data_IF_544464958209
#
_entry.id   IF_544464958209
#
_cell.length_a   1.000
_cell.length_b   1.000
_cell.length_c   1.000
_cell.angle_alpha   90.00
_cell.angle_beta   90.00
_cell.angle_gamma   90.00
#
_symmetry.space_group_name_H-M   'P 1'
#
loop_
_entity.id
_entity.type
_entity.pdbx_description
1 polymer ?
#
# COMPACT_ATOMS: atom_id res chain seq x y z
N UNK A 1 6.94 17.80 -10.58
CA UNK A 1 7.07 17.39 -8.86
C UNK A 1 8.00 18.87 -8.61
N UNK A 2 6.85 19.74 -7.64
CA UNK A 2 7.64 20.50 -7.18
C UNK A 2 8.37 20.44 -5.66
N UNK A 3 9.32 21.34 -5.32
CA UNK A 3 10.56 21.17 -4.58
C UNK A 3 10.49 21.81 -3.61
N UNK A 4 10.51 21.52 -2.77
CA UNK A 4 10.99 22.54 -1.04
C UNK A 4 12.91 22.79 -1.13
N UNK A 5 12.92 24.08 -1.47
CA UNK A 5 13.69 24.72 -1.33
C UNK A 5 14.33 25.00 0.60
N UNK A 6 15.19 24.19 1.17
CA UNK A 6 16.01 24.57 2.47
C UNK A 6 16.97 25.51 2.47
N UNK A 7 17.71 25.98 3.32
CA UNK A 7 18.73 27.03 3.35
C UNK A 7 19.01 26.63 5.01
N UNK A 8 20.38 26.02 4.86
CA UNK A 8 21.31 25.74 5.83
C UNK A 8 21.42 26.55 6.49
N UNK A 9 21.57 26.53 8.09
CA UNK A 9 22.72 27.81 8.85
C UNK A 9 24.15 28.35 8.23
N UNK A 10 24.21 27.72 7.75
CA UNK A 10 25.64 27.80 6.62
C UNK A 10 24.92 28.43 5.55
N UNK A 11 24.40 28.55 4.79
CA UNK A 11 24.15 29.33 3.76
C UNK A 11 23.85 27.91 2.30
N UNK A 12 23.89 26.77 2.70
CA UNK A 12 23.85 25.90 1.84
C UNK A 12 22.23 25.43 1.36
N UNK A 13 22.22 25.08 0.11
CA UNK A 13 20.89 24.94 -0.28
C UNK A 13 20.93 23.56 -0.78
N UNK A 14 19.29 23.41 -0.06
CA UNK A 14 19.28 21.52 -0.25
C UNK A 14 17.73 21.91 -0.96
N UNK A 15 17.70 20.62 -0.99
CA UNK A 15 16.10 20.30 -2.33
C UNK A 15 15.49 19.24 -1.78
N UNK A 16 14.28 19.19 -0.92
CA UNK A 16 13.42 18.14 -0.95
C UNK A 16 12.27 17.84 -1.88
N UNK A 17 11.99 16.71 -2.20
CA UNK A 17 11.02 16.56 -2.89
C UNK A 17 9.28 17.10 -2.09
N UNK A 18 8.50 17.44 -3.03
CA UNK A 18 6.89 17.64 -2.76
C UNK A 18 5.85 16.65 -3.68
N UNK A 19 5.18 16.09 -2.61
CA UNK A 19 3.84 15.37 -3.84
C UNK A 19 2.57 16.27 -3.41
N UNK A 20 1.63 15.80 -4.09
CA UNK A 20 0.26 16.38 -3.73
C UNK A 20 -0.72 14.95 -3.44
N UNK A 21 -0.07 13.99 -3.13
CA UNK A 21 -0.63 12.84 -3.18
C UNK A 21 -0.03 12.58 -1.40
N UNK A 22 -1.45 12.20 -0.61
CA UNK A 22 -1.18 12.27 0.66
C UNK A 22 -0.69 10.95 1.32
N UNK A 23 -0.80 9.92 0.75
CA UNK A 23 -0.79 8.25 0.58
C UNK A 23 0.77 8.20 1.14
N UNK A 24 1.57 9.28 -0.15
CA UNK A 24 3.06 8.57 -0.18
C UNK A 24 3.66 9.65 1.14
N UNK A 25 2.96 10.33 1.32
CA UNK A 25 3.81 10.94 2.89
C UNK A 25 3.19 10.33 4.55
N UNK A 26 2.31 9.47 4.40
CA UNK A 26 2.34 8.89 5.87
C UNK A 26 1.62 10.05 6.33
N UNK A 27 1.80 9.34 7.84
CA UNK A 27 0.61 9.88 9.23
C UNK A 27 2.00 11.79 9.68
N UNK A 28 2.89 11.35 9.33
CA UNK A 28 3.82 12.76 9.83
C UNK A 28 4.75 12.91 8.21
N UNK A 29 3.97 14.38 8.31
CA UNK A 29 3.94 15.43 7.41
C UNK A 29 4.35 16.93 7.64
N UNK A 30 4.75 17.38 6.44
CA UNK A 30 4.79 19.21 6.82
C UNK A 30 3.64 19.04 5.52
N UNK A 31 2.47 20.05 6.00
CA UNK A 31 1.66 20.29 4.36
C UNK A 31 2.13 22.05 4.14
N UNK A 32 1.90 22.53 2.87
CA UNK A 32 2.80 23.35 2.04
C UNK A 32 1.49 23.43 1.23
N UNK A 33 1.17 25.59 1.47
CA UNK A 33 0.23 25.52 0.17
C UNK A 33 0.38 26.27 -0.56
N UNK A 34 0.65 25.98 -1.62
CA UNK A 34 1.05 26.45 -2.74
C UNK A 34 0.38 26.75 -3.75
N UNK A 35 0.21 28.26 -3.98
CA UNK A 35 -0.96 28.46 -5.51
C UNK A 35 -2.11 28.12 -4.88
N UNK A 36 -2.83 28.02 -3.41
CA UNK A 36 -4.06 27.22 -3.65
C UNK A 36 -3.96 25.45 -3.48
N UNK A 37 -2.84 25.00 -3.82
CA UNK A 37 -3.09 24.01 -4.09
C UNK A 37 -1.83 23.08 -2.78
N UNK A 38 -2.32 22.16 -2.10
CA UNK A 38 -1.81 21.27 -0.76
C UNK A 38 -0.81 20.37 -1.80
N UNK A 39 0.52 20.88 -1.08
CA UNK A 39 1.67 19.62 -1.28
C UNK A 39 2.33 19.42 0.23
N UNK A 40 2.66 18.24 0.02
CA UNK A 40 3.26 17.24 1.10
C UNK A 40 4.77 17.60 1.30
N UNK A 41 5.74 17.74 2.30
CA UNK A 41 6.88 16.99 2.32
C UNK A 41 6.76 15.59 3.56
N UNK A 42 6.97 15.03 3.41
CA UNK A 42 7.53 13.68 3.83
C UNK A 42 8.27 13.74 5.39
N UNK A 43 8.29 13.85 6.62
CA UNK A 43 8.79 14.27 7.88
C UNK A 43 8.73 12.54 8.45
N UNK A 44 10.00 12.46 9.02
CA UNK A 44 11.06 11.38 9.82
C UNK A 44 10.76 11.85 10.86
N UNK A 45 10.71 10.41 11.89
CA UNK A 45 10.81 10.76 13.38
C UNK A 45 12.86 10.62 13.49
N UNK A 46 13.27 10.18 12.72
CA UNK A 46 14.60 10.04 13.25
C UNK A 46 15.41 10.48 12.19
N UNK A 47 16.87 11.09 12.34
CA UNK A 47 17.70 11.24 11.25
C UNK A 47 18.37 9.95 10.64
N UNK A 48 18.36 10.48 9.18
CA UNK A 48 18.64 9.27 8.14
C UNK A 48 19.54 10.37 7.11
N UNK A 49 20.21 9.60 6.73
CA UNK A 49 21.13 10.15 5.43
C UNK A 49 20.45 10.44 4.35
N UNK A 50 18.94 10.15 4.39
CA UNK A 50 18.41 10.28 3.00
C UNK A 50 17.28 11.73 3.25
N UNK A 51 17.83 12.27 4.65
CA UNK A 51 17.12 13.93 4.90
C UNK A 51 17.80 14.64 5.16
N UNK A 52 17.11 15.71 5.17
CA UNK A 52 17.74 16.94 5.74
C UNK A 52 16.69 17.42 6.55
N UNK A 53 17.96 18.05 7.58
CA UNK A 53 17.44 18.63 8.54
C UNK A 53 17.30 20.33 9.04
N UNK A 54 16.22 20.46 9.45
CA UNK A 54 15.46 22.10 9.25
C UNK A 54 15.41 22.39 11.05
N UNK A 55 15.30 23.74 11.23
CA UNK A 55 14.47 23.85 12.75
C UNK A 55 13.67 24.68 12.04
N UNK A 56 12.28 25.03 12.48
CA UNK A 56 11.65 25.29 12.29
C UNK A 56 11.32 26.67 12.88
N UNK A 57 10.27 27.51 12.12
CA UNK A 57 10.11 28.63 13.23
C UNK A 57 9.73 28.56 14.36
N UNK A 58 9.03 27.59 14.76
CA UNK A 58 8.43 27.19 15.79
C UNK A 58 9.57 26.63 16.79
N UNK A 59 11.00 26.55 16.30
CA UNK A 59 12.02 26.21 17.15
C UNK A 59 12.17 24.82 17.60
N UNK A 60 10.72 24.26 17.01
CA UNK A 60 10.66 22.09 16.12
C UNK A 60 11.89 21.98 15.23
N UNK A 61 13.05 20.82 15.51
CA UNK A 61 13.61 20.19 14.22
C UNK A 61 13.02 19.16 13.57
N UNK A 62 13.18 19.48 12.09
CA UNK A 62 12.08 18.52 11.40
C UNK A 62 12.84 17.88 10.83
N UNK A 63 12.71 16.27 10.19
CA UNK A 63 13.74 15.43 9.22
C UNK A 63 12.50 15.80 8.10
N UNK A 64 13.58 16.50 6.86
CA UNK A 64 12.60 16.35 5.81
C UNK A 64 12.91 14.77 4.71
N UNK A 65 12.14 14.37 4.24
CA UNK A 65 13.12 13.48 3.02
C UNK A 65 13.07 14.22 1.82
N UNK A 66 14.47 13.29 1.25
CA UNK A 66 14.81 13.93 0.01
C UNK A 66 14.36 14.17 -1.12
N UNK A 67 13.95 12.71 -0.77
CA UNK A 67 12.89 11.63 -2.33
C UNK A 67 12.13 11.01 -1.65
N UNK A 68 10.60 11.46 -2.20
CA UNK A 68 9.16 10.96 -1.71
C UNK A 68 8.63 9.66 -2.25
N UNK A 69 10.18 8.69 -2.12
CA UNK A 69 9.39 7.31 -2.89
C UNK A 69 8.34 6.42 -2.07
N UNK A 70 7.55 6.25 -2.37
CA UNK A 70 5.94 4.88 -1.71
C UNK A 70 6.90 4.11 -0.91
N UNK A 71 6.82 3.92 0.29
CA UNK A 71 7.27 2.63 0.80
C UNK A 71 7.16 1.70 0.34
N UNK A 72 8.10 1.02 -0.34
CA UNK A 72 7.86 -0.63 -0.36
C UNK A 72 7.26 -1.61 0.21
N UNK A 73 5.36 -1.08 0.25
CA UNK A 73 5.07 -1.89 1.31
C UNK A 73 4.63 -2.93 0.12
N UNK A 74 5.89 -3.67 0.41
CA UNK A 74 5.78 -5.47 -0.86
C UNK A 74 5.90 -6.24 -0.07
N UNK A 75 5.00 -6.95 0.39
CA UNK A 75 4.76 -8.29 1.08
C UNK A 75 3.88 -9.07 0.67
N UNK A 76 3.82 -10.39 0.99
CA UNK A 76 2.92 -11.94 0.86
C UNK A 76 3.11 -12.58 1.82
N UNK A 77 1.96 -12.98 2.09
CA UNK A 77 0.99 -13.89 2.68
C UNK A 77 0.81 -15.48 1.79
N UNK A 78 1.41 -16.39 2.65
CA UNK A 78 1.16 -18.10 1.86
C UNK A 78 0.18 -18.44 3.06
N UNK A 79 -1.56 -18.56 2.33
CA UNK A 79 -2.61 -19.13 2.87
C UNK A 79 -2.38 -20.60 2.70
N UNK A 80 -2.54 -21.68 3.68
CA UNK A 80 -2.79 -22.73 3.40
C UNK A 80 -4.02 -23.92 4.08
N UNK A 81 -4.91 -22.56 5.07
CA UNK A 81 -6.49 -23.16 5.24
C UNK A 81 -7.21 -21.59 5.07
N UNK A 82 -7.97 -21.70 5.57
CA UNK A 82 -9.21 -20.52 5.57
C UNK A 82 -8.49 -19.15 6.57
N UNK A 83 -8.19 -18.01 6.04
CA UNK A 83 -7.40 -17.08 6.66
C UNK A 83 -8.14 -15.47 6.56
N UNK A 84 -8.08 -15.14 7.78
CA UNK A 84 -8.74 -13.00 7.45
C UNK A 84 -7.26 -12.61 7.75
N UNK A 85 -7.45 -11.17 6.89
CA UNK A 85 -6.78 -10.11 7.35
C UNK A 85 -7.24 -8.98 6.64
N UNK A 86 -6.34 -7.65 7.16
CA UNK A 86 -7.17 -6.27 7.12
C UNK A 86 -6.10 -5.88 6.26
N UNK A 87 -6.43 -5.13 5.10
CA UNK A 87 -5.89 -4.79 3.69
C UNK A 87 -4.83 -3.47 4.27
N UNK A 88 -3.46 -3.83 4.16
CA UNK A 88 -2.56 -2.55 4.81
C UNK A 88 -2.92 -0.98 3.82
N UNK A 89 -2.32 0.10 4.71
CA UNK A 89 -2.34 1.27 4.60
C UNK A 89 -1.39 1.09 3.13
N UNK A 90 -2.12 2.02 2.22
CA UNK A 90 -1.42 2.51 0.93
C UNK A 90 -1.80 1.01 -0.42
N UNK A 91 -2.33 0.51 -0.03
CA UNK A 91 -2.67 -0.70 -0.57
C UNK A 91 -3.80 -0.67 -1.33
N UNK A 92 -4.13 -0.60 -2.84
CA UNK A 92 -5.00 -0.19 -3.29
C UNK A 92 -5.43 -1.47 -4.57
N UNK A 93 -4.56 -2.71 -4.67
CA UNK A 93 -4.85 -3.95 -5.21
C UNK A 93 -3.99 -4.89 -4.28
N UNK A 94 -4.44 -6.42 -4.50
CA UNK A 94 -3.53 -7.03 -4.41
C UNK A 94 -3.72 -8.64 -5.09
N UNK A 95 -2.66 -9.17 -5.67
CA UNK A 95 -2.36 -9.70 -6.19
C UNK A 95 -2.43 -11.42 -5.80
N UNK A 96 -3.27 -12.19 -5.93
CA UNK A 96 -4.27 -13.60 -5.89
C UNK A 96 -2.84 -14.33 -6.58
N UNK A 97 -1.97 -15.35 -6.36
CA UNK A 97 -1.64 -16.54 -6.90
C UNK A 97 -2.09 -17.72 -6.38
N UNK A 98 -2.96 -18.34 -7.06
CA UNK A 98 -3.27 -19.97 -6.71
C UNK A 98 -2.74 -21.07 -7.83
N UNK A 99 -1.60 -20.71 -7.99
CA UNK A 99 -1.00 -21.60 -9.16
C UNK A 99 -1.69 -22.35 -10.05
N UNK A 100 -2.50 -21.54 -10.60
CA UNK A 100 -3.13 -21.90 -11.93
C UNK A 100 -3.10 -20.48 -12.60
N UNK A 101 -3.75 -19.21 -11.90
CA UNK A 101 -3.92 -18.19 -12.72
C UNK A 101 -3.28 -16.55 -11.51
N UNK A 102 -2.43 -15.87 -11.59
CA UNK A 102 -2.90 -14.43 -10.68
C UNK A 102 -4.04 -13.82 -11.33
N UNK A 103 -4.55 -13.24 -10.34
CA UNK A 103 -5.92 -12.35 -10.27
C UNK A 103 -5.21 -11.07 -9.78
N UNK A 104 -5.81 -9.97 -10.04
CA UNK A 104 -5.32 -8.56 -9.00
C UNK A 104 -6.40 -8.04 -8.93
N UNK A 105 -7.11 -7.88 -7.59
CA UNK A 105 -8.10 -7.60 -7.31
C UNK A 105 -8.48 -6.01 -5.95
N UNK A 106 -9.01 -4.91 -6.75
CA UNK A 106 -9.11 -3.77 -6.29
C UNK A 106 -9.42 -4.34 -4.62
N UNK A 107 -8.81 -3.44 -3.46
CA UNK A 107 -9.27 -3.42 -2.31
C UNK A 107 -8.91 -1.78 -2.00
N UNK A 108 -9.72 -1.86 -0.48
CA UNK A 108 -9.49 -0.17 0.18
C UNK A 108 -8.58 -0.84 1.35
N UNK A 109 -7.76 0.73 1.73
CA UNK A 109 -7.06 0.30 2.86
C UNK A 109 -7.98 -0.03 4.24
N UNK A 110 -7.70 -0.88 5.31
CA UNK A 110 -8.44 -1.07 6.30
C UNK A 110 -9.83 -2.11 5.94
N UNK A 111 -9.91 -2.61 5.03
CA UNK A 111 -11.06 -3.84 4.54
C UNK A 111 -10.33 -4.91 5.12
N UNK A 112 -11.50 -5.55 5.69
CA UNK A 112 -11.47 -7.05 5.90
C UNK A 112 -11.67 -7.64 5.58
N UNK A 113 -10.76 -8.61 4.92
CA UNK A 113 -11.06 -9.81 3.80
C UNK A 113 -11.02 -11.09 4.48
N UNK A 114 -11.47 -12.27 3.95
CA UNK A 114 -11.62 -13.39 4.04
C UNK A 114 -11.73 -13.80 3.06
N UNK A 115 -10.24 -15.46 3.19
CA UNK A 115 -10.28 -16.59 2.10
C UNK A 115 -10.63 -17.85 3.10
N UNK A 116 -11.37 -18.45 2.11
CA UNK A 116 -12.13 -19.74 2.18
C UNK A 116 -12.08 -20.45 1.82
N UNK A 117 -11.41 -21.63 1.96
CA UNK A 117 -11.02 -23.22 1.06
C UNK A 117 -12.81 -24.18 1.54
N UNK A 118 -13.24 -24.61 0.46
CA UNK A 118 -14.73 -25.16 0.53
C UNK A 118 -14.03 -26.39 -0.15
N UNK A 119 -14.53 -27.72 0.54
CA UNK A 119 -14.37 -28.74 -0.26
C UNK A 119 -15.53 -28.62 -1.06
N UNK A 120 -14.88 -29.09 -2.57
CA UNK A 120 -15.87 -29.14 -3.80
C UNK A 120 -16.03 -30.85 -4.12
N UNK A 121 -15.16 -31.52 -4.00
CA UNK A 121 -15.28 -33.15 -3.39
C UNK A 121 -14.39 -33.60 -1.85
N UNK A 122 -15.51 -33.81 -0.87
CA UNK A 122 -14.85 -34.47 0.04
C UNK A 122 -13.00 -35.35 -0.14
N UNK A 123 -12.58 -34.74 0.31
CA UNK A 123 -11.10 -35.63 -0.12
C UNK A 123 -10.19 -35.56 -1.16
N UNK A 124 -10.75 -34.77 -2.22
CA UNK A 124 -10.36 -34.69 -3.87
C UNK A 124 -9.78 -32.97 -3.93
N UNK A 125 -10.66 -32.53 -3.78
CA UNK A 125 -10.40 -30.94 -4.43
C UNK A 125 -11.16 -30.10 -3.49
N UNK A 126 -10.30 -28.70 -3.94
CA UNK A 126 -11.37 -27.56 -3.07
C UNK A 126 -11.76 -26.37 -4.04
N UNK A 127 -12.89 -25.54 -3.85
CA UNK A 127 -13.00 -24.44 -4.56
C UNK A 127 -12.23 -23.15 -3.46
N UNK A 128 -11.81 -21.94 -3.63
CA UNK A 128 -11.54 -21.20 -2.75
C UNK A 128 -12.78 -20.11 -3.38
N UNK A 129 -12.55 -19.20 -2.52
CA UNK A 129 -12.94 -17.68 -2.90
C UNK A 129 -12.61 -16.89 -1.52
N UNK A 130 -12.30 -15.69 -2.18
CA UNK A 130 -12.12 -13.94 -0.92
C UNK A 130 -13.39 -13.16 -1.33
N UNK A 131 -13.52 -12.81 -0.06
CA UNK A 131 -14.50 -12.33 0.53
C UNK A 131 -14.55 -10.98 1.08
N UNK A 132 -15.12 -9.78 0.62
CA UNK A 132 -15.13 -8.33 1.41
C UNK A 132 -16.22 -8.92 2.71
N UNK A 133 -15.57 -8.88 4.28
CA UNK A 133 -15.93 -9.13 4.80
C UNK A 133 -17.14 -8.07 5.71
N UNK A 134 -17.21 -6.94 4.97
CA UNK A 134 -17.92 -5.69 5.23
C UNK A 134 -19.27 -6.09 4.60
N UNK A 135 -19.33 -6.89 3.83
CA UNK A 135 -20.78 -6.44 2.48
C UNK A 135 -21.25 -8.03 2.55
N UNK A 136 -20.24 -9.29 2.96
CA UNK A 136 -20.44 -10.81 2.84
C UNK A 136 -20.75 -11.53 1.34
N UNK A 137 -21.26 -10.33 0.30
CA UNK A 137 -21.77 -10.65 -0.99
C UNK A 137 -20.74 -10.87 -1.81
N UNK A 138 -20.04 -9.90 -1.72
CA UNK A 138 -18.58 -9.09 -2.80
C UNK A 138 -17.94 -10.76 -2.77
N UNK A 139 -17.58 -11.79 -3.71
CA UNK A 139 -16.85 -12.68 -4.28
C UNK A 139 -15.50 -12.70 -5.41
N UNK A 140 -14.46 -12.70 -4.65
CA UNK A 140 -13.47 -12.24 -6.25
C UNK A 140 -13.10 -13.24 -7.11
N UNK A 141 -12.97 -14.77 -6.77
CA UNK A 141 -12.64 -15.88 -7.00
C UNK A 141 -13.01 -16.79 -7.05
N UNK A 142 -13.24 -18.35 -7.59
CA UNK A 142 -13.49 -19.24 -7.45
C UNK A 142 -12.33 -20.09 -8.45
N UNK A 143 -11.66 -20.90 -8.27
CA UNK A 143 -10.92 -21.92 -8.89
C UNK A 143 -10.82 -23.05 -7.97
N UNK A 144 -11.03 -24.51 -8.52
CA UNK A 144 -10.61 -25.67 -8.48
C UNK A 144 -9.20 -26.23 -8.06
N UNK A 145 -8.78 -26.17 -6.73
CA UNK A 145 -7.37 -26.86 -6.31
C UNK A 145 -7.54 -28.17 -5.95
N UNK A 146 -6.00 -28.85 -6.42
CA UNK A 146 -5.96 -29.89 -5.23
C UNK A 146 -5.36 -30.30 -4.09
N UNK A 147 -4.86 -28.77 -3.38
CA UNK A 147 -4.80 -28.66 -2.20
C UNK A 147 -5.09 -27.25 -1.95
N UNK A 148 -5.07 -26.97 -0.50
CA UNK A 148 -5.27 -25.41 -0.16
C UNK A 148 -4.26 -25.30 0.21
N UNK A 149 -3.70 -23.87 -1.21
CA UNK A 149 -3.10 -23.23 -1.66
C UNK A 149 -3.38 -22.20 -2.36
N UNK A 150 -3.08 -20.59 -1.47
CA UNK A 150 -2.85 -19.47 -2.18
C UNK A 150 -2.09 -18.68 -1.28
N UNK A 151 -1.03 -18.02 -2.30
CA UNK A 151 -0.52 -17.02 -2.12
C UNK A 151 -0.94 -15.54 -2.52
N UNK A 152 -1.29 -14.80 -1.21
CA UNK A 152 -1.83 -12.87 -1.50
C UNK A 152 -0.16 -11.91 -1.57
N UNK A 153 -0.21 -11.59 -2.36
CA UNK A 153 0.84 -10.52 -2.43
C UNK A 153 0.67 -8.93 -2.66
N UNK A 154 1.12 -8.00 -2.29
CA UNK A 154 1.17 -6.44 -2.78
C UNK A 154 2.10 -5.95 -2.47
N UNK A 155 2.05 -4.75 -3.32
CA UNK A 155 3.51 -3.85 -3.51
C UNK A 155 2.99 -2.43 -4.54
N UNK A 156 3.64 -1.78 -4.57
CA UNK A 156 3.57 -0.30 -5.32
C UNK A 156 3.97 -0.79 -6.73
N UNK A 157 3.91 -1.37 -6.98
CA UNK A 157 4.17 -1.93 -8.87
C UNK A 157 3.07 -3.01 -8.63
N UNK A 158 2.55 -3.65 -7.77
CA UNK A 158 1.14 -4.56 -7.94
C UNK A 158 -0.69 -3.61 -7.89
N UNK A 159 0.06 -2.45 -7.08
CA UNK A 159 -0.78 -1.20 -7.44
C UNK A 159 -1.30 -0.75 -8.84
N UNK A 160 0.07 -0.63 -9.64
CA UNK A 160 0.29 -0.43 -11.23
C UNK A 160 -1.15 -0.64 -11.92
N UNK A 161 -1.54 -2.04 -11.42
CA UNK A 161 -2.70 -2.87 -12.22
C UNK A 161 -4.00 -2.54 -11.54
N UNK A 162 -4.16 -1.73 -11.33
CA UNK A 162 -5.68 -0.83 -10.32
C UNK A 162 -6.52 -1.15 -11.80
N UNK A 163 -6.40 -0.11 -13.14
CA UNK A 163 -6.87 -0.71 -13.98
C UNK A 163 -7.70 -2.08 -14.31
N UNK A 164 -6.56 -3.05 -14.35
CA UNK A 164 -6.91 -4.53 -15.37
C UNK A 164 -7.04 -5.19 -13.73
N UNK A 165 -7.74 -4.99 -12.62
CA UNK A 165 -8.17 -5.51 -11.70
C UNK A 165 -9.57 -6.23 -11.64
N UNK A 166 -9.26 -8.03 -11.54
CA UNK A 166 -10.71 -8.53 -12.11
C UNK A 166 -12.20 -8.16 -10.74
N UNK A 167 -12.23 -7.38 -11.00
CA UNK A 167 -13.42 -6.97 -10.28
C UNK A 167 -14.64 -7.17 -10.27
N UNK A 168 -14.68 -8.67 -10.79
CA UNK A 168 -16.02 -9.60 -11.06
C UNK A 168 -15.83 -10.82 -11.66
N UNK A 169 -16.46 -11.85 -10.92
CA UNK A 169 -17.21 -12.57 -11.77
C UNK A 169 -17.99 -12.95 -10.60
#
# INVERSE_FOLDING_TARGET
MDKLKIIRTNGEEEIAELTTDKSLVGNNYLKLDIGGVPHYAKVGDVVDTHMYTFNGVDGKKYYIKKEIKAEENEESIEITDSYQFNVADGITVIKISDNVKDRYIKVSSGMSISVEFVWLHVGVDYRWKIINDEDDITVWGTTTLRNKYMKISWSGEINKHETDADLTE
#
